data_IF_879155005520
#
_entry.id   IF_879155005520
#
_cell.length_a   1.000
_cell.length_b   1.000
_cell.length_c   1.000
_cell.angle_alpha   90.00
_cell.angle_beta   90.00
_cell.angle_gamma   90.00
#
_symmetry.space_group_name_H-M   'P 1'
#
loop_
_entity.id
_entity.type
_entity.pdbx_description
1 polymer ?
#
# COMPACT_ATOMS: atom_id res chain seq x y z
N UNK A 1 -42.80 -11.33 34.02
CA UNK A 1 -42.92 -12.47 33.24
C UNK A 1 -43.18 -12.49 32.01
N UNK A 2 -42.37 -13.51 31.47
CA UNK A 2 -41.81 -14.88 32.14
C UNK A 2 -40.42 -15.16 30.94
N UNK A 3 -39.74 -14.96 31.84
CA UNK A 3 -38.54 -16.71 32.12
C UNK A 3 -38.05 -17.45 30.59
N UNK A 4 -36.83 -16.84 30.05
CA UNK A 4 -35.49 -17.82 31.21
C UNK A 4 -35.32 -19.10 30.09
N UNK A 5 -34.73 -19.05 29.82
CA UNK A 5 -33.42 -20.58 28.95
C UNK A 5 -32.29 -19.45 28.53
N UNK A 6 -31.61 -19.96 29.01
CA UNK A 6 -30.46 -20.36 29.64
C UNK A 6 -29.93 -21.88 28.09
N UNK A 7 -28.80 -21.57 27.57
CA UNK A 7 -27.33 -22.21 28.43
C UNK A 7 -26.18 -21.75 27.49
N UNK A 8 -25.05 -20.74 27.89
CA UNK A 8 -23.91 -21.40 27.88
C UNK A 8 -23.48 -22.37 27.44
N UNK A 9 -22.06 -22.70 26.80
CA UNK A 9 -21.04 -22.46 27.11
C UNK A 9 -19.72 -22.14 26.20
N UNK A 10 -18.74 -22.34 27.06
CA UNK A 10 -17.14 -22.23 26.46
C UNK A 10 -16.75 -23.12 25.31
N UNK A 11 -15.54 -22.51 24.71
CA UNK A 11 -14.34 -23.54 24.55
C UNK A 11 -13.72 -22.81 23.63
N UNK A 12 -12.39 -21.88 24.06
CA UNK A 12 -11.34 -21.86 23.33
C UNK A 12 -9.92 -22.39 24.04
N UNK A 13 -9.88 -23.55 23.31
CA UNK A 13 -7.98 -23.16 23.17
C UNK A 13 -7.32 -23.69 21.89
N UNK A 14 -6.70 -22.11 21.21
CA UNK A 14 -5.25 -22.73 21.02
C UNK A 14 -5.10 -23.65 20.32
N UNK A 15 -5.05 -23.55 18.88
CA UNK A 15 -4.01 -25.40 18.19
C UNK A 15 -3.27 -24.89 16.97
N UNK A 16 -1.97 -24.20 17.07
CA UNK A 16 -1.12 -23.98 16.44
C UNK A 16 0.01 -24.74 16.78
N UNK A 17 0.75 -25.84 16.09
CA UNK A 17 1.67 -25.23 15.57
C UNK A 17 2.32 -26.43 13.87
N UNK A 18 3.03 -26.09 13.20
CA UNK A 18 3.68 -26.52 12.14
C UNK A 18 3.21 -27.47 10.76
N UNK A 19 3.21 -26.64 10.20
CA UNK A 19 2.85 -27.06 8.91
C UNK A 19 4.16 -26.51 8.26
N UNK A 20 5.40 -27.37 7.65
CA UNK A 20 6.23 -26.97 7.55
C UNK A 20 6.43 -26.17 5.57
N UNK A 21 7.49 -25.85 5.82
CA UNK A 21 7.92 -25.28 4.41
C UNK A 21 7.70 -24.65 3.46
N UNK A 22 7.85 -23.29 2.81
CA UNK A 22 8.02 -22.82 1.57
C UNK A 22 8.51 -21.43 1.83
N UNK A 23 9.50 -21.29 0.40
CA UNK A 23 11.27 -20.88 1.08
C UNK A 23 11.10 -19.42 1.13
N UNK A 24 12.40 -19.01 1.76
CA UNK A 24 13.64 -18.26 1.57
C UNK A 24 12.77 -17.22 1.00
N UNK A 25 12.41 -15.74 1.47
CA UNK A 25 12.87 -14.14 1.51
C UNK A 25 13.43 -13.92 2.27
N UNK A 26 14.59 -13.42 2.00
CA UNK A 26 15.46 -12.30 2.95
C UNK A 26 14.60 -11.45 3.37
N UNK A 27 14.38 -11.01 4.40
CA UNK A 27 14.00 -10.15 5.52
C UNK A 27 14.78 -8.80 5.38
N UNK A 28 14.42 -8.19 4.25
CA UNK A 28 14.99 -7.02 3.89
C UNK A 28 14.42 -6.13 4.79
N UNK A 29 15.21 -5.52 5.30
CA UNK A 29 14.84 -4.20 6.26
C UNK A 29 14.08 -3.02 5.75
N UNK A 30 12.96 -3.07 6.38
CA UNK A 30 12.23 -2.22 6.00
C UNK A 30 12.01 -1.12 5.18
N UNK A 31 12.12 -1.39 3.90
CA UNK A 31 12.65 -0.62 2.81
C UNK A 31 11.84 0.70 2.97
N UNK A 32 12.66 1.47 3.49
CA UNK A 32 12.43 3.11 4.00
C UNK A 32 11.36 3.53 3.02
N UNK A 33 9.83 3.40 3.17
CA UNK A 33 8.81 4.35 2.32
C UNK A 33 9.74 5.52 1.70
N UNK A 34 9.94 5.36 0.57
CA UNK A 34 10.68 6.72 -0.20
C UNK A 34 9.60 8.02 -0.42
N UNK A 35 10.25 9.11 -0.28
CA UNK A 35 8.83 10.51 0.05
C UNK A 35 8.76 10.61 -1.57
N UNK A 36 7.84 10.85 -2.12
CA UNK A 36 6.75 11.13 -3.05
C UNK A 36 8.24 12.16 -3.65
N UNK A 37 8.70 12.96 -3.27
CA UNK A 37 9.69 13.84 -3.96
C UNK A 37 10.97 13.36 -4.70
N UNK A 38 10.95 11.92 -3.73
CA UNK A 38 12.17 11.52 -4.35
C UNK A 38 12.05 10.54 -5.34
N UNK A 39 10.85 10.29 -5.72
CA UNK A 39 10.03 9.27 -6.62
C UNK A 39 10.73 9.02 -7.89
N UNK A 40 10.85 8.45 -8.81
CA UNK A 40 10.88 8.77 -10.70
C UNK A 40 9.74 8.57 -11.15
N UNK A 41 9.35 8.54 -12.22
CA UNK A 41 8.05 8.34 -13.18
C UNK A 41 7.59 7.18 -12.91
N UNK A 42 8.21 5.63 -12.92
CA UNK A 42 7.69 4.69 -12.92
C UNK A 42 7.56 4.40 -11.51
N UNK A 43 8.10 5.04 -10.10
CA UNK A 43 7.41 4.60 -9.36
C UNK A 43 6.57 5.02 -9.08
N UNK A 44 5.92 6.26 -9.04
CA UNK A 44 5.16 7.36 -9.15
C UNK A 44 3.44 6.28 -9.37
N UNK A 45 3.92 5.84 -11.20
CA UNK A 45 3.03 5.55 -11.82
C UNK A 45 2.39 4.32 -11.23
N UNK A 46 3.41 3.00 -10.63
CA UNK A 46 3.21 2.26 -10.01
C UNK A 46 2.01 2.27 -8.69
N UNK A 47 2.76 3.40 -8.09
CA UNK A 47 2.22 3.35 -6.75
C UNK A 47 0.45 4.48 -6.92
N UNK A 48 0.25 5.35 -8.19
CA UNK A 48 -0.97 5.58 -8.07
C UNK A 48 -1.57 4.30 -8.49
N UNK A 49 -1.64 3.41 -9.91
CA UNK A 49 -2.06 1.70 -9.80
C UNK A 49 -2.10 1.54 -8.69
N UNK A 50 -1.13 1.08 -7.65
CA UNK A 50 -1.55 0.61 -6.16
C UNK A 50 -2.75 1.05 -5.38
N UNK A 51 -2.66 2.54 -5.39
CA UNK A 51 -3.82 3.51 -5.20
C UNK A 51 -5.34 3.24 -5.53
N UNK A 52 -5.02 3.24 -6.86
CA UNK A 52 -6.54 3.12 -7.46
C UNK A 52 -6.93 1.89 -7.40
N UNK A 53 -6.27 0.91 -7.46
CA UNK A 53 -6.80 -0.93 -6.72
C UNK A 53 -6.95 -0.64 -5.20
N UNK A 54 -5.98 -0.19 -4.26
CA UNK A 54 -6.57 -0.54 -2.95
C UNK A 54 -7.06 0.42 -2.36
N UNK A 55 -7.55 1.74 -3.10
CA UNK A 55 -8.44 2.81 -2.19
C UNK A 55 -9.70 2.97 -2.90
N UNK A 56 -9.27 2.31 -4.00
CA UNK A 56 -10.88 3.03 -4.90
C UNK A 56 -10.98 3.77 -6.21
N UNK A 57 -9.97 4.44 -6.19
CA UNK A 57 -10.07 6.08 -6.18
C UNK A 57 -8.25 6.71 -6.56
N UNK A 58 -8.61 7.75 -6.92
CA UNK A 58 -7.31 8.74 -7.11
C UNK A 58 -7.74 9.98 -6.52
N UNK A 59 -8.62 10.36 -5.73
CA UNK A 59 -8.95 11.81 -5.26
C UNK A 59 -8.54 11.65 -3.95
N UNK A 60 -7.90 10.85 -3.09
CA UNK A 60 -7.30 10.69 -2.00
C UNK A 60 -5.86 11.74 -2.10
N UNK A 61 -6.13 12.64 -1.36
CA UNK A 61 -4.46 13.77 -1.14
C UNK A 61 -2.92 13.30 -1.53
N UNK A 62 -3.02 11.96 -1.35
CA UNK A 62 -2.15 10.90 -1.41
C UNK A 62 -1.85 10.76 -3.36
N UNK A 63 -2.71 10.34 -3.77
CA UNK A 63 -2.88 10.30 -5.22
C UNK A 63 -3.15 11.69 -5.98
N UNK A 64 -3.39 13.01 -5.39
CA UNK A 64 -3.55 14.52 -5.57
C UNK A 64 -1.98 14.59 -5.79
N UNK A 65 -1.19 14.37 -4.81
CA UNK A 65 0.23 14.68 -4.34
C UNK A 65 1.27 13.42 -5.82
N UNK A 66 0.73 12.24 -5.90
CA UNK A 66 1.70 11.52 -6.69
C UNK A 66 1.15 12.12 -8.23
N UNK A 67 0.52 12.54 -8.80
CA UNK A 67 -0.31 13.21 -9.94
C UNK A 67 0.62 14.76 -10.02
N UNK A 68 0.40 15.40 -8.98
CA UNK A 68 1.24 16.76 -9.22
C UNK A 68 2.73 16.22 -9.30
N UNK A 69 3.24 15.62 -8.34
CA UNK A 69 4.61 14.80 -9.21
C UNK A 69 4.89 14.79 -10.14
N UNK A 70 3.76 13.77 -10.97
CA UNK A 70 4.12 13.06 -11.97
C UNK A 70 4.33 14.31 -13.26
N UNK A 71 3.28 15.53 -12.84
CA UNK A 71 3.03 16.82 -13.84
C UNK A 71 4.46 17.18 -13.78
N UNK A 72 5.13 17.51 -12.55
CA UNK A 72 5.94 17.89 -12.22
C UNK A 72 7.54 17.79 -12.85
N UNK A 73 7.38 16.63 -13.03
CA UNK A 73 8.94 15.44 -13.28
C UNK A 73 8.89 15.94 -14.93
N UNK A 74 7.52 15.73 -15.62
CA UNK A 74 7.19 16.07 -17.50
C UNK A 74 7.44 17.51 -17.61
N UNK A 75 6.96 18.62 -17.07
CA UNK A 75 7.16 19.42 -17.20
C UNK A 75 8.77 19.81 -17.27
N UNK A 76 9.51 19.38 -16.38
CA UNK A 76 11.07 19.42 -16.37
C UNK A 76 11.63 18.77 -16.88
N UNK A 77 11.56 17.56 -17.41
CA UNK A 77 11.89 16.90 -18.58
C UNK A 77 11.53 17.81 -20.33
N UNK A 78 10.90 18.42 -20.42
CA UNK A 78 10.29 19.08 -21.41
C UNK A 78 11.12 20.72 -21.56
N UNK A 79 11.25 20.90 -20.85
CA UNK A 79 12.43 21.96 -20.46
C UNK A 79 13.54 21.94 -20.79
N UNK A 80 14.24 20.51 -20.00
CA UNK A 80 15.68 20.26 -20.52
C UNK A 80 16.05 19.50 -21.40
N UNK A 81 14.54 19.30 -22.38
CA UNK A 81 14.99 19.16 -23.70
C UNK A 81 14.85 20.11 -24.80
N UNK A 82 14.41 21.18 -24.10
CA UNK A 82 14.43 22.12 -24.94
C UNK A 82 15.56 23.50 -25.39
N UNK A 83 16.30 23.15 -23.98
CA UNK A 83 17.67 23.72 -23.87
C UNK A 83 18.50 22.88 -24.49
N UNK A 84 18.58 21.93 -25.11
CA UNK A 84 19.95 21.14 -25.87
C UNK A 84 19.54 21.44 -27.34
#
# INVERSE_FOLDING_TARGET
MAEEKATQEEATPEAKPASEEKPSAPASPPKKKKKINQMTLEEIEERLKYVQETQGGLDSLYAQHLLQRKAYLLQQKSTAKKSK
#
